data_IF_966703194444
#
_entry.id   IF_966703194444
#
_cell.length_a   1.000
_cell.length_b   1.000
_cell.length_c   1.000
_cell.angle_alpha   90.00
_cell.angle_beta   90.00
_cell.angle_gamma   90.00
#
_symmetry.space_group_name_H-M   'P 1'
#
loop_
_entity.id
_entity.type
_entity.pdbx_description
1 polymer ?
#
# COMPACT_ATOMS: atom_id res chain seq x y z
N UNK A 1 17.98 10.10 12.79
CA UNK A 1 17.36 9.83 11.87
C UNK A 1 17.01 9.63 10.51
N UNK A 2 17.87 8.74 9.99
CA UNK A 2 17.91 8.71 8.45
C UNK A 2 16.82 8.48 8.00
N UNK A 3 15.62 9.36 7.15
CA UNK A 3 14.92 8.79 6.60
C UNK A 3 14.98 7.66 5.19
N UNK A 4 15.17 6.40 6.03
CA UNK A 4 15.32 5.68 4.61
C UNK A 4 14.10 5.60 3.89
N UNK A 5 13.87 6.25 2.65
CA UNK A 5 12.40 5.72 1.72
C UNK A 5 13.23 4.65 0.85
N UNK A 6 12.69 3.18 1.41
CA UNK A 6 13.36 2.26 -0.57
C UNK A 6 12.29 2.62 -0.81
N UNK A 7 12.47 2.57 -2.20
CA UNK A 7 12.38 2.52 -3.57
C UNK A 7 12.59 1.42 -3.87
N UNK A 8 11.02 0.41 -4.35
CA UNK A 8 11.38 -0.85 -4.97
C UNK A 8 10.17 -0.88 -6.40
N UNK A 9 11.04 -1.28 -7.23
CA UNK A 9 10.23 -1.95 -8.39
C UNK A 9 10.28 -3.72 -7.91
N UNK A 10 8.60 -4.29 -8.19
CA UNK A 10 8.52 -5.35 -7.84
C UNK A 10 7.99 -6.49 -8.38
N UNK A 11 8.55 -7.45 -8.74
CA UNK A 11 8.20 -8.22 -9.93
C UNK A 11 6.73 -9.10 -10.02
N UNK A 12 6.35 -10.29 -10.60
CA UNK A 12 4.88 -10.26 -10.49
C UNK A 12 4.61 -10.59 -9.29
N UNK A 13 5.42 -11.41 -8.12
CA UNK A 13 4.60 -11.65 -6.83
C UNK A 13 5.60 -10.79 -5.56
N UNK A 14 5.00 -10.14 -4.89
CA UNK A 14 5.64 -9.71 -3.54
C UNK A 14 5.20 -9.88 -2.72
N UNK A 15 5.99 -9.72 -1.67
CA UNK A 15 5.53 -9.87 0.30
C UNK A 15 6.69 -8.50 0.33
N UNK A 16 5.75 -7.29 1.15
CA UNK A 16 6.90 -6.54 1.80
C UNK A 16 6.49 -6.12 2.79
N UNK A 17 7.22 -6.22 3.92
CA UNK A 17 7.14 -5.78 5.67
C UNK A 17 7.98 -4.45 6.41
N UNK A 18 7.45 -3.64 6.79
CA UNK A 18 8.03 -2.38 6.66
C UNK A 18 8.05 -1.77 8.24
N UNK A 19 8.35 -1.49 9.20
CA UNK A 19 8.09 -1.11 10.52
C UNK A 19 8.12 0.97 10.04
N UNK A 20 8.65 1.63 9.44
CA UNK A 20 8.57 2.96 8.62
C UNK A 20 9.09 3.11 7.59
N UNK A 21 8.78 4.11 6.71
CA UNK A 21 8.89 4.57 5.87
C UNK A 21 8.81 3.86 4.63
N UNK A 22 8.03 3.55 3.31
CA UNK A 22 8.02 3.21 2.10
C UNK A 22 7.76 3.84 1.13
N UNK A 23 8.35 3.92 0.34
CA UNK A 23 7.80 3.94 -1.22
C UNK A 23 8.00 3.41 -2.66
N UNK A 24 6.71 2.47 -2.97
CA UNK A 24 6.82 1.68 -4.22
C UNK A 24 5.98 2.64 -5.38
N UNK A 25 6.74 1.99 -6.67
CA UNK A 25 6.65 2.93 -7.78
C UNK A 25 6.86 1.57 -8.18
N UNK A 26 5.75 1.19 -9.13
CA UNK A 26 5.48 -0.05 -9.88
C UNK A 26 5.23 -1.62 -9.16
N UNK A 27 4.03 -1.72 -8.93
CA UNK A 27 3.93 -3.30 -8.08
C UNK A 27 3.39 -4.15 -9.07
N UNK A 28 4.21 -5.42 -9.25
CA UNK A 28 3.78 -6.31 -10.00
C UNK A 28 2.45 -6.76 -9.68
N UNK A 29 1.72 -7.86 -10.38
CA UNK A 29 0.40 -8.40 -10.65
C UNK A 29 -0.10 -8.40 -9.54
N UNK A 30 0.85 -9.73 -7.96
CA UNK A 30 0.17 -9.34 -7.12
C UNK A 30 1.19 -9.15 -6.05
N UNK A 31 0.58 -8.40 -5.06
CA UNK A 31 1.36 -7.56 -3.77
C UNK A 31 0.52 -7.91 -2.90
N UNK A 32 1.53 -8.39 -1.44
CA UNK A 32 0.73 -8.36 -0.08
C UNK A 32 2.31 -7.13 0.82
N UNK A 33 1.19 -6.47 1.59
CA UNK A 33 2.31 -5.31 2.17
C UNK A 33 1.52 -4.96 3.71
N UNK A 34 2.67 -4.77 4.20
CA UNK A 34 2.29 -4.81 5.83
C UNK A 34 3.14 -3.55 6.39
N UNK A 35 2.89 -2.52 6.69
CA UNK A 35 3.43 -1.35 7.09
C UNK A 35 3.10 -1.01 7.94
N UNK A 36 3.94 -0.07 9.32
CA UNK A 36 3.65 0.05 10.48
C UNK A 36 3.34 1.55 10.63
N UNK A 37 4.45 2.56 9.68
CA UNK A 37 4.17 3.66 9.38
C UNK A 37 4.90 4.26 8.66
N UNK A 38 3.90 4.84 7.77
CA UNK A 38 3.71 5.57 6.48
C UNK A 38 3.94 4.88 5.68
N UNK A 39 3.33 4.94 4.02
CA UNK A 39 3.46 4.27 2.76
C UNK A 39 2.92 5.17 1.63
N UNK A 40 3.56 4.62 0.58
CA UNK A 40 3.50 5.61 -0.43
C UNK A 40 3.16 4.75 -1.63
N UNK A 41 2.68 4.36 -2.68
CA UNK A 41 2.52 3.76 -3.81
C UNK A 41 1.80 4.33 -4.48
N UNK A 42 2.52 4.04 -5.89
CA UNK A 42 2.33 4.62 -7.39
C UNK A 42 2.08 3.21 -8.45
N UNK A 43 1.02 3.14 -8.87
CA UNK A 43 1.01 2.11 -9.49
C UNK A 43 0.64 0.77 -9.35
N UNK A 44 -0.23 0.45 -8.02
CA UNK A 44 -0.34 -1.00 -7.80
C UNK A 44 -0.90 -2.03 -8.95
N UNK A 45 0.19 -3.08 -9.34
CA UNK A 45 -0.57 -4.16 -9.70
C UNK A 45 -1.87 -4.65 -10.11
N UNK A 46 -2.21 -5.66 -10.65
CA UNK A 46 -3.60 -6.10 -10.91
C UNK A 46 -4.20 -6.39 -9.68
N UNK A 47 -3.61 -7.16 -8.26
CA UNK A 47 -3.89 -7.51 -7.14
C UNK A 47 -3.24 -7.19 -6.32
N UNK A 48 -4.03 -6.46 -5.09
CA UNK A 48 -3.00 -5.59 -3.74
C UNK A 48 -3.89 -6.01 -2.94
N UNK A 49 -2.95 -6.75 -1.87
CA UNK A 49 -3.57 -6.79 -0.49
C UNK A 49 -2.70 -5.70 0.45
N UNK A 50 -3.17 -4.89 1.20
CA UNK A 50 -2.32 -3.74 1.91
C UNK A 50 -2.71 -3.68 3.35
N UNK A 51 -1.76 -3.48 4.43
CA UNK A 51 -2.48 -3.73 6.16
C UNK A 51 -1.17 -2.28 6.71
N UNK A 52 -1.89 -1.62 6.77
CA UNK A 52 -1.43 -0.08 7.50
C UNK A 52 -1.79 -0.05 8.89
N UNK A 53 -0.83 0.21 9.83
CA UNK A 53 -0.94 1.03 10.87
C UNK A 53 -1.55 2.32 10.76
N UNK A 54 -0.04 3.16 10.03
CA UNK A 54 -0.36 4.62 10.45
C UNK A 54 -0.03 5.20 8.99
N UNK A 55 -0.90 5.89 8.15
CA UNK A 55 -1.00 6.52 7.12
C UNK A 55 -0.32 5.92 5.90
N UNK A 56 -1.50 6.30 4.47
CA UNK A 56 -1.45 5.39 3.37
C UNK A 56 -1.34 6.33 2.52
N UNK A 57 -0.77 6.69 1.59
CA UNK A 57 -1.32 7.28 0.22
C UNK A 57 -0.76 6.40 -0.86
N UNK A 58 -2.50 6.15 -1.96
CA UNK A 58 -2.02 5.47 -3.52
C UNK A 58 -2.17 6.23 -4.19
N UNK A 59 -1.77 6.03 -5.33
CA UNK A 59 -2.12 6.66 -6.80
C UNK A 59 -2.07 5.22 -7.45
N UNK A 60 -3.07 5.41 -8.46
CA UNK A 60 -3.09 4.34 -9.02
C UNK A 60 -3.33 2.73 -8.91
N UNK A 61 -4.51 2.45 -7.93
CA UNK A 61 -4.65 1.37 -7.61
C UNK A 61 -5.42 -0.03 -8.45
N UNK A 62 -4.63 -0.74 -8.54
CA UNK A 62 -4.97 -1.90 -9.58
C UNK A 62 -6.36 -2.56 -9.70
N UNK A 63 -6.57 -3.71 -10.42
CA UNK A 63 -7.73 -3.67 -10.66
C UNK A 63 -8.61 -4.48 -9.84
N UNK A 64 -8.31 -4.94 -8.27
CA UNK A 64 -8.37 -5.73 -7.35
C UNK A 64 -7.82 -5.33 -5.81
N UNK A 65 -8.37 -5.10 -5.18
CA UNK A 65 -7.50 -4.58 -3.90
C UNK A 65 -8.62 -4.64 -2.24
N UNK A 66 -7.76 -5.19 -1.47
CA UNK A 66 -7.85 -4.91 -0.51
C UNK A 66 -7.19 -4.35 0.37
N UNK A 67 -7.85 -3.22 1.31
CA UNK A 67 -7.04 -2.32 1.83
C UNK A 67 -7.51 -1.95 3.63
N UNK A 68 -6.58 -2.74 4.54
CA UNK A 68 -6.80 -1.80 6.08
C UNK A 68 -5.83 -0.91 6.59
N UNK A 69 -6.43 0.13 6.78
CA UNK A 69 -5.92 1.25 7.93
C UNK A 69 -6.14 1.22 9.03
N UNK A 70 -5.66 1.77 10.20
CA UNK A 70 -6.23 2.27 11.48
C UNK A 70 -6.27 3.54 11.24
N UNK A 71 -5.06 4.30 11.07
CA UNK A 71 -5.37 5.82 10.72
C UNK A 71 -4.48 6.21 9.58
N UNK A 72 -5.05 7.09 8.72
CA UNK A 72 -5.26 8.02 7.74
C UNK A 72 -5.02 7.69 6.03
N UNK A 73 -5.97 7.82 5.43
CA UNK A 73 -5.66 7.19 3.92
C UNK A 73 -6.05 8.10 2.92
N UNK A 74 -5.51 8.39 2.06
CA UNK A 74 -5.64 8.94 1.11
C UNK A 74 -5.65 8.25 0.01
N UNK A 75 -6.81 7.76 -1.19
CA UNK A 75 -6.53 7.09 -2.40
C UNK A 75 -7.06 8.01 -3.82
N UNK A 76 -6.21 7.73 -4.57
CA UNK A 76 -6.66 8.62 -5.79
C UNK A 76 -6.36 7.46 -7.50
N UNK A 77 -7.53 7.51 -7.81
CA UNK A 77 -7.30 6.07 -8.80
C UNK A 77 -7.46 5.04 -8.32
N UNK A 78 -8.54 4.02 -8.59
CA UNK A 78 -8.98 3.01 -8.16
C UNK A 78 -9.69 2.43 -9.36
N UNK A 79 -9.30 0.73 -9.52
CA UNK A 79 -9.23 -0.37 -10.52
C UNK A 79 -11.48 -0.56 -9.55
N UNK A 80 -11.23 -1.50 -10.66
CA UNK A 80 -12.81 -2.30 -10.68
C UNK A 80 -13.29 -2.55 -9.37
N UNK A 81 -12.66 -3.74 -8.27
CA UNK A 81 -13.05 -4.17 -7.44
C UNK A 81 -12.11 -3.91 -5.94
N UNK A 82 -12.49 -2.45 -5.69
CA UNK A 82 -11.42 -1.77 -4.34
C UNK A 82 -12.27 -2.44 -2.74
N UNK A 83 -11.60 -2.80 -1.80
CA UNK A 83 -12.72 -2.96 -0.40
C UNK A 83 -11.60 -2.24 0.35
N UNK A 84 -11.89 -1.18 1.04
CA UNK A 84 -11.28 -0.23 1.83
C UNK A 84 -11.81 -0.61 3.73
N UNK A 85 -11.19 -1.21 4.46
CA UNK A 85 -11.49 -0.71 5.68
C UNK A 85 -10.89 0.06 6.53
N UNK A 86 -11.56 0.88 6.85
CA UNK A 86 -10.40 1.72 8.41
C UNK A 86 -11.01 1.71 9.24
N UNK A 87 -9.84 1.24 10.44
CA UNK A 87 -10.56 0.74 11.69
C UNK A 87 -10.46 1.95 12.48
N UNK A 88 -10.77 2.18 12.87
CA UNK A 88 -10.53 3.47 14.45
C UNK A 88 -10.47 2.85 15.58
N UNK A 89 -9.27 2.78 16.07
CA UNK A 89 -8.85 2.48 17.19
C UNK A 89 -9.55 3.34 18.36
N UNK A 90 -10.43 2.77 19.24
CA UNK A 90 -11.29 3.22 20.22
C UNK A 90 -10.32 3.59 21.38
#
# INVERSE_FOLDING_TARGET
>A
MRKGTKNVDVGARVAIIVQKGIKITGAGAHVAIIVQKGIKITGAGAHAAIIVQKGIKITDLGARAAIIVQKGIKITGVGAHVAIIVQKRH
#
